data_IF_544201166478
#
_entry.id   IF_544201166478
#
_cell.length_a   1.000
_cell.length_b   1.000
_cell.length_c   1.000
_cell.angle_alpha   90.00
_cell.angle_beta   90.00
_cell.angle_gamma   90.00
#
_symmetry.space_group_name_H-M   'P 1'
#
loop_
_entity.id
_entity.type
_entity.pdbx_description
1 polymer ?
#
# COMPACT_ATOMS: atom_id res chain seq x y z
N UNK A 1 23.54 -10.73 21.72
CA UNK A 1 23.01 -8.87 21.06
C UNK A 1 21.88 -8.98 20.46
N UNK A 2 21.16 -7.70 21.16
CA UNK A 2 19.62 -7.86 20.43
C UNK A 2 19.49 -6.80 19.50
N UNK A 3 19.31 -7.69 18.18
CA UNK A 3 19.15 -6.84 17.06
C UNK A 3 18.24 -5.34 17.02
N UNK A 4 19.07 -4.70 16.76
CA UNK A 4 18.66 -3.10 16.68
C UNK A 4 17.34 -3.18 15.66
N UNK A 5 15.93 -2.75 16.13
CA UNK A 5 14.97 -2.81 16.38
C UNK A 5 14.94 -1.71 15.20
N UNK A 6 14.36 -2.25 13.80
CA UNK A 6 13.85 -1.43 12.95
C UNK A 6 12.80 -0.20 13.38
N UNK A 7 13.03 1.19 13.31
CA UNK A 7 11.99 2.48 13.72
C UNK A 7 11.80 3.26 12.67
N UNK A 8 10.53 3.56 12.26
CA UNK A 8 10.24 4.32 11.44
C UNK A 8 9.12 4.49 12.08
N UNK A 9 8.66 6.67 11.93
CA UNK A 9 7.30 6.93 11.74
C UNK A 9 6.12 6.20 10.61
N UNK A 10 4.89 6.30 10.89
CA UNK A 10 3.89 5.58 10.30
C UNK A 10 2.89 6.28 10.06
N UNK A 11 2.99 6.89 8.32
CA UNK A 11 1.86 7.81 7.53
C UNK A 11 0.84 6.81 6.79
N UNK A 12 -0.41 7.03 7.53
CA UNK A 12 -1.33 6.05 7.05
C UNK A 12 -2.75 7.02 5.97
N UNK A 13 -2.08 7.99 6.02
CA UNK A 13 -3.00 8.71 4.58
C UNK A 13 -4.16 9.24 5.04
N UNK A 14 -5.35 8.71 4.25
CA UNK A 14 -6.61 8.67 4.51
C UNK A 14 -7.74 7.55 4.75
N UNK A 15 -7.21 6.74 3.70
CA UNK A 15 -8.04 5.93 3.25
C UNK A 15 -8.17 4.55 4.31
N UNK A 16 -6.77 4.35 4.66
CA UNK A 16 -6.57 3.39 6.06
C UNK A 16 -7.33 3.79 6.98
N UNK A 17 -7.22 5.04 8.18
CA UNK A 17 -7.98 4.88 8.62
C UNK A 17 -9.56 5.65 8.88
N UNK A 18 -9.97 5.81 7.98
CA UNK A 18 -11.33 6.18 8.14
C UNK A 18 -12.42 4.90 7.35
N UNK A 19 -12.00 4.29 6.67
CA UNK A 19 -12.63 3.30 5.63
C UNK A 19 -12.41 1.69 5.96
N UNK A 20 -10.29 1.51 6.32
CA UNK A 20 -9.92 0.08 6.72
C UNK A 20 -9.52 0.23 8.22
N UNK A 21 -9.83 0.52 9.23
CA UNK A 21 -9.15 0.87 10.22
C UNK A 21 -8.30 -0.54 10.81
N UNK A 22 -8.48 -1.82 9.87
CA UNK A 22 -8.18 -2.90 10.28
C UNK A 22 -6.85 -3.19 9.35
N UNK A 23 -6.35 -1.89 8.17
CA UNK A 23 -5.24 -2.18 7.54
C UNK A 23 -4.28 -1.49 9.03
N UNK A 24 -4.39 -0.38 9.78
CA UNK A 24 -3.25 -0.07 10.52
C UNK A 24 -3.17 -1.29 11.65
N UNK A 25 -4.23 -1.53 12.14
CA UNK A 25 -3.76 -2.81 13.30
C UNK A 25 -3.31 -3.33 12.93
N UNK A 26 -3.55 -4.05 12.18
CA UNK A 26 -2.88 -5.25 11.10
C UNK A 26 -1.18 -4.85 10.51
N UNK A 27 -1.09 -3.77 10.34
CA UNK A 27 0.17 -3.52 9.61
C UNK A 27 1.23 -3.15 10.77
N UNK A 28 0.39 -2.39 12.07
CA UNK A 28 1.67 -2.09 13.25
C UNK A 28 1.71 -3.37 13.78
N UNK A 29 0.92 -4.54 14.10
CA UNK A 29 0.99 -6.07 14.91
C UNK A 29 2.16 -6.77 14.17
N UNK A 30 1.54 -6.60 12.67
CA UNK A 30 2.20 -7.48 12.08
C UNK A 30 4.32 -7.04 11.57
N UNK A 31 4.25 -6.02 11.54
CA UNK A 31 5.81 -5.05 11.80
C UNK A 31 6.70 -5.23 13.14
N UNK A 32 5.51 -5.23 13.82
CA UNK A 32 5.90 -5.57 15.40
C UNK A 32 6.52 -6.84 15.60
N UNK A 33 5.76 -7.73 15.13
CA UNK A 33 6.44 -9.29 15.26
C UNK A 33 7.53 -9.78 14.28
N UNK A 34 7.88 -8.96 13.34
CA UNK A 34 9.04 -8.87 12.84
C UNK A 34 9.97 -8.09 12.56
N UNK A 35 9.54 -6.70 14.37
CA UNK A 35 10.87 -6.56 15.03
C UNK A 35 10.89 -4.98 13.95
N UNK A 36 9.76 -4.39 13.55
CA UNK A 36 9.69 -3.22 13.07
C UNK A 36 9.25 -2.37 14.01
N UNK A 37 8.89 -1.16 14.71
CA UNK A 37 8.71 -0.17 15.51
C UNK A 37 8.10 0.95 14.63
N UNK A 38 6.68 1.01 14.48
CA UNK A 38 5.73 1.68 13.59
C UNK A 38 4.93 2.80 14.62
N UNK A 39 5.80 4.04 14.33
CA UNK A 39 5.65 5.42 15.59
C UNK A 39 4.75 5.56 14.57
N UNK A 40 3.23 6.82 15.24
CA UNK A 40 2.07 6.95 14.89
C UNK A 40 3.00 8.69 14.63
N UNK A 41 2.74 9.40 13.10
CA UNK A 41 2.95 10.46 12.49
C UNK A 41 1.76 11.53 13.17
N UNK A 42 2.00 11.84 14.55
CA UNK A 42 0.96 12.83 14.88
C UNK A 42 0.92 14.47 13.80
N UNK A 43 -0.66 14.71 13.80
CA UNK A 43 -0.46 16.04 12.92
C UNK A 43 -0.36 15.80 11.37
N UNK A 44 -0.25 14.72 10.45
CA UNK A 44 -0.15 13.87 9.86
C UNK A 44 -1.58 14.31 8.76
N UNK A 45 -1.54 14.99 7.76
CA UNK A 45 -2.29 15.35 6.03
C UNK A 45 -2.70 14.52 5.35
N UNK A 46 -3.58 14.76 4.64
CA UNK A 46 -3.10 13.77 3.66
C UNK A 46 -2.44 13.96 2.74
N UNK A 47 -1.79 13.34 2.07
CA UNK A 47 -0.28 13.40 1.43
C UNK A 47 -0.35 14.38 0.06
N UNK A 48 -0.85 15.09 -0.55
CA UNK A 48 -1.82 15.17 -1.53
C UNK A 48 -2.00 13.94 -2.62
N UNK A 49 -3.00 13.53 -2.85
CA UNK A 49 -3.09 12.48 -4.56
C UNK A 49 -2.23 13.43 -5.53
N UNK A 50 -1.08 12.01 -6.07
CA UNK A 50 -0.24 12.76 -7.06
C UNK A 50 -1.01 12.98 -8.23
N UNK A 51 -1.92 12.79 -8.66
CA UNK A 51 -2.67 12.52 -10.16
C UNK A 51 -3.43 13.68 -9.88
N UNK A 52 -4.57 14.22 -9.07
CA UNK A 52 -5.69 15.32 -8.80
C UNK A 52 -4.18 16.39 -8.54
N UNK A 53 -3.93 16.54 -7.57
CA UNK A 53 -3.28 18.05 -6.86
C UNK A 53 -1.76 17.86 -7.81
N UNK A 54 -0.82 17.05 -8.05
CA UNK A 54 0.25 17.39 -8.83
C UNK A 54 -0.41 17.92 -10.26
N UNK A 55 -1.44 17.66 -10.81
CA UNK A 55 -1.97 18.30 -12.30
C UNK A 55 -1.98 19.02 -12.63
N UNK A 56 -2.86 19.71 -11.11
CA UNK A 56 -3.60 21.22 -10.44
C UNK A 56 -1.99 22.12 -10.42
N UNK A 57 -1.67 22.17 -9.09
CA UNK A 57 -0.76 23.03 -8.85
C UNK A 57 0.41 22.30 -8.20
N UNK A 58 1.41 22.28 -8.52
CA UNK A 58 2.08 21.41 -8.23
C UNK A 58 2.96 21.78 -7.32
N UNK A 59 3.45 23.06 -6.99
CA UNK A 59 3.79 24.07 -5.96
C UNK A 59 3.13 23.41 -4.50
N UNK A 60 1.92 23.42 -4.66
CA UNK A 60 0.85 23.33 -3.31
C UNK A 60 0.62 21.89 -3.31
N UNK A 61 0.86 20.96 -4.35
CA UNK A 61 1.17 19.53 -3.64
C UNK A 61 2.41 19.27 -3.16
N UNK A 62 3.47 20.07 -3.64
CA UNK A 62 5.03 19.63 -2.95
C UNK A 62 4.79 20.31 -1.71
N UNK A 63 4.18 21.50 -1.24
CA UNK A 63 4.51 21.90 -0.11
C UNK A 63 3.63 21.15 1.01
N UNK A 64 2.51 20.50 0.47
CA UNK A 64 1.68 19.62 1.49
C UNK A 64 2.54 18.31 1.62
N UNK A 65 2.83 17.73 0.81
CA UNK A 65 3.89 16.44 0.79
C UNK A 65 5.20 16.55 1.62
N UNK A 66 5.57 17.85 1.71
CA UNK A 66 7.00 18.29 1.96
C UNK A 66 6.90 18.47 3.90
N UNK A 67 5.22 18.86 3.99
CA UNK A 67 4.72 19.53 5.34
C UNK A 67 4.86 17.67 6.14
N UNK A 68 4.10 16.94 5.64
CA UNK A 68 4.23 15.66 6.45
C UNK A 68 5.64 14.82 6.17
N UNK A 69 6.58 14.99 5.20
CA UNK A 69 8.09 14.57 5.51
C UNK A 69 8.74 15.82 6.72
N UNK A 70 7.85 17.05 7.01
CA UNK A 70 8.98 17.55 8.09
C UNK A 70 8.36 16.50 9.65
N UNK A 71 7.24 16.31 9.43
CA UNK A 71 6.63 15.72 10.69
C UNK A 71 7.77 14.47 10.96
N UNK A 72 8.24 13.88 10.08
CA UNK A 72 9.12 12.61 10.45
C UNK A 72 10.63 13.11 10.28
N UNK A 73 10.78 14.09 9.85
CA UNK A 73 12.10 14.57 10.19
C UNK A 73 12.60 15.23 11.60
N UNK A 74 11.41 15.85 12.01
CA UNK A 74 11.35 16.55 13.82
C UNK A 74 11.43 15.17 14.52
N UNK A 75 10.61 14.14 13.99
CA UNK A 75 11.11 12.57 14.82
C UNK A 75 12.39 12.13 14.65
N UNK A 76 13.27 12.48 13.61
CA UNK A 76 13.94 11.43 13.50
C UNK A 76 14.70 10.40 12.81
N UNK A 77 12.98 9.88 12.19
CA UNK A 77 12.96 8.86 11.67
C UNK A 77 12.16 8.57 10.56
N UNK A 78 12.73 7.91 9.78
CA UNK A 78 12.05 7.45 8.62
C UNK A 78 10.44 7.03 8.31
N UNK A 79 10.56 7.56 7.24
CA UNK A 79 8.58 7.35 7.00
C UNK A 79 8.09 6.19 6.34
N UNK A 80 7.62 5.25 7.19
CA UNK A 80 6.72 4.07 6.18
C UNK A 80 5.32 4.50 5.92
N UNK A 81 5.21 3.72 4.99
CA UNK A 81 4.09 4.43 4.33
C UNK A 81 3.05 3.24 3.80
N UNK A 82 1.94 3.35 4.18
CA UNK A 82 1.32 1.80 3.74
C UNK A 82 0.60 2.16 2.67
N UNK A 83 0.11 2.84 1.76
CA UNK A 83 -0.38 3.41 0.67
C UNK A 83 0.27 3.90 -0.83
N UNK A 84 0.41 2.91 -1.89
CA UNK A 84 1.04 3.55 -2.92
C UNK A 84 0.99 5.12 -3.55
N UNK A 85 -0.78 5.76 -3.18
CA UNK A 85 -0.52 6.89 -4.08
C UNK A 85 0.09 7.70 -2.50
N UNK A 86 -0.06 7.59 -1.50
CA UNK A 86 0.85 8.36 -0.27
C UNK A 86 2.32 7.91 -0.67
N UNK A 87 2.60 6.86 -0.84
CA UNK A 87 3.67 6.75 -1.22
C UNK A 87 4.63 7.42 -1.91
N UNK A 88 4.25 7.65 -3.88
CA UNK A 88 4.35 8.13 -4.63
C UNK A 88 4.06 10.21 -4.14
N UNK A 89 3.51 10.22 -4.00
CA UNK A 89 3.76 11.68 -3.67
C UNK A 89 4.60 11.92 -2.48
N UNK A 90 4.80 11.56 -1.36
CA UNK A 90 5.90 11.67 0.02
C UNK A 90 7.44 11.41 -0.76
N UNK A 91 7.77 10.17 -1.36
CA UNK A 91 8.95 9.73 -2.49
C UNK A 91 9.31 10.58 -3.00
N UNK A 92 8.24 11.10 -4.23
CA UNK A 92 8.81 11.70 -5.54
C UNK A 92 8.92 13.11 -4.95
N UNK A 93 8.26 13.39 -3.96
CA UNK A 93 8.45 15.04 -3.14
C UNK A 93 10.21 14.88 -2.91
N UNK A 94 9.95 13.88 -1.81
CA UNK A 94 11.47 13.81 -0.61
C UNK A 94 12.29 13.88 -1.74
N UNK A 95 12.79 12.81 -2.34
CA UNK A 95 13.86 13.12 -3.69
C UNK A 95 14.01 14.08 -4.62
N UNK A 96 12.86 14.77 -5.19
CA UNK A 96 13.15 16.05 -5.81
C UNK A 96 13.58 17.48 -5.19
N UNK A 97 13.08 17.45 -3.81
CA UNK A 97 13.51 18.10 -3.37
C UNK A 97 14.68 18.42 -2.39
N UNK A 98 15.67 17.05 -2.69
CA UNK A 98 16.87 16.73 -2.09
C UNK A 98 17.86 17.08 -3.39
N UNK A 99 17.14 16.70 -4.19
CA UNK A 99 18.40 16.98 -5.45
C UNK A 99 17.96 18.12 -6.27
N UNK A 100 17.03 19.21 -5.61
CA UNK A 100 16.59 20.43 -6.33
C UNK A 100 16.54 21.83 -5.36
N UNK A 101 17.44 22.39 -5.17
CA UNK A 101 17.69 23.21 -3.66
C UNK A 101 17.14 24.54 -4.68
N UNK A 102 16.57 25.04 -5.60
CA UNK A 102 15.93 26.21 -5.95
C UNK A 102 14.28 25.45 -5.89
N UNK A 103 14.06 24.36 -6.02
CA UNK A 103 12.72 24.20 -5.46
C UNK A 103 12.44 23.76 -4.14
N UNK A 104 13.25 23.22 -3.36
CA UNK A 104 13.72 23.19 -2.22
C UNK A 104 12.68 24.30 -1.13
N UNK A 105 14.15 25.47 -1.82
CA UNK A 105 13.63 26.88 -1.19
C UNK A 105 12.40 27.43 -1.13
N UNK A 106 11.60 27.21 -2.65
CA UNK A 106 10.30 27.50 -3.06
C UNK A 106 9.56 26.86 -2.02
N UNK A 107 9.61 25.81 -1.80
CA UNK A 107 8.35 24.50 -0.45
C UNK A 107 8.82 25.35 0.96
N UNK A 108 10.47 25.31 1.10
CA UNK A 108 10.68 26.17 2.48
C UNK A 108 9.64 27.41 2.60
N UNK A 109 9.61 28.41 1.66
CA UNK A 109 9.37 29.50 1.66
C UNK A 109 7.89 29.10 1.93
N UNK A 110 6.91 28.26 1.42
CA UNK A 110 5.80 28.00 2.19
C UNK A 110 5.42 27.98 3.31
N UNK A 111 6.59 26.52 3.71
CA UNK A 111 6.37 25.70 5.31
C UNK A 111 6.91 26.50 5.88
N UNK A 112 7.30 27.91 6.03
CA UNK A 112 7.70 28.80 6.98
C UNK A 112 6.41 29.41 7.67
N UNK A 113 5.38 29.50 6.76
CA UNK A 113 3.76 30.15 7.57
C UNK A 113 3.42 28.93 8.41
N UNK A 114 3.95 27.81 8.44
CA UNK A 114 3.69 26.73 9.86
C UNK A 114 4.87 26.30 10.06
N UNK A 115 5.95 27.18 10.62
CA UNK A 115 6.93 26.74 11.51
C UNK A 115 7.99 25.81 10.68
N UNK A 116 7.72 25.19 9.50
CA UNK A 116 8.29 24.37 9.43
C UNK A 116 9.11 24.14 8.24
N UNK A 117 10.28 23.64 8.15
CA UNK A 117 11.36 23.52 6.75
C UNK A 117 11.94 22.43 6.77
N UNK A 118 11.62 21.49 5.51
CA UNK A 118 12.53 20.45 5.49
C UNK A 118 13.74 20.52 5.20
N UNK A 119 14.35 19.40 5.56
CA UNK A 119 15.63 19.23 5.82
C UNK A 119 16.01 18.25 4.43
N UNK A 120 15.43 17.12 4.14
CA UNK A 120 15.91 15.85 2.99
C UNK A 120 16.46 15.11 4.03
N UNK A 121 16.48 14.90 5.24
CA UNK A 121 17.02 14.21 6.94
C UNK A 121 16.64 13.09 6.23
N UNK A 122 15.53 12.53 5.74
CA UNK A 122 15.21 11.26 5.81
C UNK A 122 14.62 10.41 4.75
N UNK A 123 14.43 9.02 4.74
CA UNK A 123 14.05 8.26 3.95
C UNK A 123 12.66 7.67 3.99
N UNK A 124 11.74 8.25 2.50
CA UNK A 124 9.92 7.94 2.43
C UNK A 124 10.56 6.33 1.74
N UNK A 125 9.60 5.26 2.46
CA UNK A 125 9.61 3.79 1.96
C UNK A 125 8.57 3.63 2.14
N UNK A 126 7.98 2.66 1.27
CA UNK A 126 6.64 1.87 1.20
C UNK A 126 7.11 0.84 2.43
N UNK A 127 5.75 0.04 3.49
CA UNK A 127 5.96 -0.93 4.29
C UNK A 127 6.51 -2.35 3.71
N UNK A 128 5.85 -2.35 2.00
CA UNK A 128 5.94 -3.74 1.65
C UNK A 128 7.37 -3.60 0.83
N UNK A 129 8.05 -2.36 0.61
CA UNK A 129 9.23 -2.55 0.85
C UNK A 129 10.39 -2.83 1.81
N UNK A 130 10.13 -2.42 2.79
CA UNK A 130 11.06 -2.37 4.05
C UNK A 130 10.51 -4.11 4.57
N UNK A 131 9.32 -4.79 4.97
CA UNK A 131 9.41 -6.10 4.87
C UNK A 131 10.19 -7.01 4.12
N UNK A 132 10.11 -6.95 2.96
CA UNK A 132 10.53 -7.22 1.92
C UNK A 132 12.46 -6.94 1.85
N UNK A 133 12.85 -5.95 1.99
CA UNK A 133 14.42 -5.85 1.89
C UNK A 133 14.75 -5.66 3.15
N UNK A 134 14.44 -4.99 3.97
CA UNK A 134 14.74 -5.13 5.87
C UNK A 134 14.94 -6.20 6.23
N UNK A 135 13.45 -6.62 6.37
CA UNK A 135 13.12 -7.88 7.18
C UNK A 135 13.61 -9.34 6.24
N UNK A 136 13.32 -9.02 5.48
CA UNK A 136 13.53 -10.24 3.88
C UNK A 136 12.62 -11.90 4.13
N UNK A 137 12.33 -12.22 3.07
CA UNK A 137 11.37 -13.66 2.88
C UNK A 137 11.76 -14.84 3.75
N UNK A 138 12.62 -14.65 4.45
CA UNK A 138 13.04 -16.19 5.30
C UNK A 138 12.57 -15.19 6.40
N UNK A 139 12.73 -14.04 7.63
CA UNK A 139 12.15 -13.70 8.61
C UNK A 139 10.31 -14.07 8.56
N UNK A 140 10.27 -13.20 7.09
CA UNK A 140 8.46 -13.61 6.74
C UNK A 140 7.96 -14.55 7.30
N UNK A 141 8.53 -15.70 6.51
CA UNK A 141 8.26 -17.09 5.91
C UNK A 141 8.04 -17.68 7.47
N UNK A 142 9.64 -17.51 8.34
CA UNK A 142 9.91 -18.01 10.00
C UNK A 142 8.83 -17.29 11.11
N UNK A 143 8.03 -16.12 10.77
CA UNK A 143 6.74 -15.98 11.14
C UNK A 143 5.40 -16.52 11.45
N UNK A 144 5.44 -17.41 10.24
CA UNK A 144 4.18 -18.00 9.98
C UNK A 144 3.63 -18.97 11.03
N UNK A 145 2.64 -18.87 11.95
CA UNK A 145 2.08 -19.80 13.03
C UNK A 145 1.00 -20.43 12.32
N UNK A 146 0.11 -20.14 11.14
CA UNK A 146 -0.79 -20.44 10.53
C UNK A 146 -0.73 -20.34 8.64
N UNK A 147 -0.13 -21.34 8.19
CA UNK A 147 0.64 -21.41 6.86
C UNK A 147 -0.75 -21.25 5.97
N UNK A 148 -1.48 -20.72 5.14
CA UNK A 148 -2.19 -20.71 3.90
C UNK A 148 -2.09 -21.35 2.93
N UNK A 149 -2.04 -22.54 3.39
CA UNK A 149 -1.95 -23.60 2.58
C UNK A 149 -3.20 -23.54 1.79
N UNK A 150 -2.58 -24.27 0.19
CA UNK A 150 -4.26 -24.07 -0.48
C UNK A 150 -4.87 -22.90 -1.33
N UNK A 151 -4.64 -21.37 -0.58
CA UNK A 151 -5.07 -20.59 -0.71
C UNK A 151 -4.34 -19.97 -1.94
N UNK A 152 -5.49 -19.46 -3.09
CA UNK A 152 -5.10 -19.01 -4.49
C UNK A 152 -4.84 -17.35 -4.44
N UNK A 153 -4.24 -16.38 -4.79
CA UNK A 153 -4.37 -15.24 -4.20
C UNK A 153 -3.77 -14.65 -5.70
N UNK A 154 -4.57 -13.54 -6.18
CA UNK A 154 -4.29 -12.89 -7.15
C UNK A 154 -3.78 -11.33 -6.49
N UNK A 155 -2.27 -11.25 -6.66
CA UNK A 155 -1.41 -10.13 -6.25
C UNK A 155 -1.86 -9.04 -6.96
N UNK A 156 -2.40 -7.50 -6.78
CA UNK A 156 -2.65 -6.51 -7.08
C UNK A 156 -1.89 -5.50 -6.59
N UNK A 157 -0.04 -4.97 -7.11
CA UNK A 157 0.93 -4.02 -7.17
C UNK A 157 0.48 -2.96 -6.80
N UNK A 158 -0.44 -2.57 -7.92
CA UNK A 158 -0.90 -0.92 -7.77
C UNK A 158 -0.02 -0.50 -8.92
N UNK A 159 -0.56 0.42 -9.49
CA UNK A 159 0.33 1.11 -10.85
C UNK A 159 1.54 2.45 -10.34
N UNK A 160 1.10 2.69 -9.12
CA UNK A 160 2.08 3.71 -8.10
C UNK A 160 3.21 2.94 -7.90
N UNK A 161 3.41 1.71 -7.35
CA UNK A 161 4.13 1.17 -6.73
C UNK A 161 5.33 0.83 -7.89
N UNK A 162 5.01 0.78 -9.26
CA UNK A 162 5.33 0.02 -10.37
C UNK A 162 5.88 1.08 -11.38
N UNK A 163 5.29 2.17 -11.31
CA UNK A 163 5.43 3.39 -12.13
C UNK A 163 7.29 3.67 -12.03
N UNK A 164 7.81 3.81 -13.28
CA UNK A 164 9.20 3.99 -13.27
C UNK A 164 8.91 5.74 -12.63
N UNK A 165 9.93 5.95 -11.23
CA UNK A 165 10.14 6.76 -10.99
C UNK A 165 11.76 6.35 -10.24
N UNK A 166 12.29 6.97 -10.46
CA UNK A 166 14.13 6.94 -10.08
C UNK A 166 14.39 5.61 -9.45
N UNK A 167 15.66 4.86 -9.68
CA UNK A 167 15.98 3.50 -8.87
C UNK A 167 15.82 3.28 -7.71
N UNK A 168 14.76 2.41 -7.16
CA UNK A 168 14.48 2.07 -6.21
C UNK A 168 15.47 0.64 -5.95
N UNK A 169 16.02 1.12 -4.53
CA UNK A 169 17.05 0.16 -3.98
C UNK A 169 15.78 -0.92 -3.63
N UNK A 170 15.81 -2.10 -3.96
CA UNK A 170 15.46 -3.42 -3.84
C UNK A 170 17.09 -4.36 -3.50
N UNK A 171 16.77 -4.98 -2.94
CA UNK A 171 17.61 -6.45 -2.65
C UNK A 171 17.67 -7.31 -3.44
N UNK A 172 16.82 -7.72 -3.74
CA UNK A 172 16.82 -8.05 -5.11
C UNK A 172 15.92 -7.69 -6.33
N UNK A 173 17.37 -6.49 -6.94
CA UNK A 173 16.56 -5.84 -8.09
C UNK A 173 15.75 -6.78 -9.55
N UNK A 174 16.15 -8.27 -9.19
CA UNK A 174 15.41 -9.45 -10.49
C UNK A 174 13.98 -9.42 -9.90
N UNK A 175 13.77 -9.14 -8.72
CA UNK A 175 12.10 -9.27 -8.15
C UNK A 175 11.23 -8.28 -8.16
N UNK A 176 12.10 -7.30 -8.52
CA UNK A 176 11.39 -5.98 -9.18
C UNK A 176 11.47 -5.53 -10.41
N UNK A 177 10.53 -5.75 -10.91
CA UNK A 177 10.43 -5.18 -12.68
C UNK A 177 9.62 -4.53 -12.79
N UNK A 178 9.38 -3.51 -13.85
CA UNK A 178 7.86 -2.98 -13.72
C UNK A 178 7.18 -3.43 -14.57
N UNK A 179 7.70 -4.54 -15.03
CA UNK A 179 7.00 -4.87 -16.39
C UNK A 179 6.57 -6.67 -15.76
N UNK A 180 7.21 -7.23 -15.14
CA UNK A 180 7.42 -8.43 -14.51
C UNK A 180 7.56 -8.77 -12.70
N UNK A 181 6.78 -7.91 -12.19
CA UNK A 181 7.31 -7.48 -10.61
C UNK A 181 7.04 -9.61 -9.85
N UNK A 182 7.87 -9.58 -8.71
CA UNK A 182 7.56 -11.11 -8.15
C UNK A 182 7.78 -10.56 -7.07
N UNK A 183 8.08 -9.19 -6.19
CA UNK A 183 8.45 -9.27 -4.73
C UNK A 183 7.23 -9.74 -3.70
N UNK A 184 6.01 -8.91 -4.54
CA UNK A 184 5.10 -9.09 -3.55
C UNK A 184 4.02 -10.38 -3.95
N UNK A 185 4.67 -11.57 -4.90
CA UNK A 185 4.45 -12.46 -5.23
C UNK A 185 4.99 -13.26 -4.37
N UNK A 186 6.53 -13.39 -4.25
CA UNK A 186 6.93 -14.06 -2.99
C UNK A 186 6.80 -13.89 -1.60
N UNK A 187 6.51 -12.54 -1.00
CA UNK A 187 6.17 -12.23 0.13
C UNK A 187 4.79 -13.39 0.10
N UNK A 188 4.09 -13.16 -0.71
CA UNK A 188 2.35 -14.07 -0.36
C UNK A 188 2.99 -15.55 -0.26
N UNK A 189 3.79 -16.19 -1.27
CA UNK A 189 4.43 -17.62 -1.45
C UNK A 189 5.02 -18.02 0.38
N UNK A 190 5.62 -17.02 0.76
CA UNK A 190 6.38 -16.66 1.96
C UNK A 190 5.24 -17.16 3.04
N UNK A 191 3.90 -16.91 2.64
CA UNK A 191 2.62 -17.22 4.20
C UNK A 191 2.36 -18.44 3.49
N UNK A 192 2.66 -19.76 2.81
CA UNK A 192 2.32 -20.84 2.09
C UNK A 192 1.18 -20.49 1.34
N UNK A 193 0.46 -19.12 0.59
CA UNK A 193 -0.22 -19.43 -0.20
C UNK A 193 0.55 -19.53 -1.53
N UNK A 194 -0.76 -19.50 -2.66
CA UNK A 194 -0.02 -19.81 -3.98
C UNK A 194 0.02 -18.46 -4.75
N UNK A 195 0.85 -17.76 -5.06
CA UNK A 195 0.38 -16.53 -5.92
C UNK A 195 -0.12 -16.87 -7.15
N UNK A 196 -1.44 -16.46 -7.97
CA UNK A 196 -1.79 -16.91 -9.36
C UNK A 196 -1.55 -15.73 -10.67
N UNK A 197 -0.91 -16.14 -11.28
CA UNK A 197 -0.38 -15.07 -12.34
C UNK A 197 -2.07 -14.89 -13.04
N UNK A 198 -2.41 -13.78 -13.91
CA UNK A 198 -3.87 -13.72 -14.62
C UNK A 198 -3.37 -12.34 -15.43
N UNK A 199 -4.10 -12.50 -16.87
CA UNK A 199 -4.21 -11.38 -17.73
C UNK A 199 -4.23 -10.17 -17.01
N UNK A 200 -3.09 -8.88 -17.11
CA UNK A 200 -2.69 -7.45 -16.78
C UNK A 200 -2.84 -7.57 -15.41
N UNK A 201 -2.13 -8.83 -14.71
CA UNK A 201 -1.65 -8.50 -13.28
C UNK A 201 -0.99 -6.86 -13.27
N UNK A 202 -0.26 -6.32 -14.28
CA UNK A 202 0.34 -4.90 -13.53
C UNK A 202 -0.82 -3.80 -14.11
N UNK A 203 -1.93 -3.67 -14.69
CA UNK A 203 -2.81 -2.74 -14.91
C UNK A 203 -3.11 -2.48 -13.77
N UNK A 204 -3.44 -0.75 -14.11
CA UNK A 204 -4.32 0.13 -12.91
C UNK A 204 -5.41 -0.40 -12.20
N UNK A 205 -5.75 -0.26 -11.41
CA UNK A 205 -7.19 -0.62 -10.37
C UNK A 205 -8.12 0.16 -11.15
N UNK A 206 -8.27 1.35 -11.39
CA UNK A 206 -9.30 2.42 -11.77
C UNK A 206 -9.16 3.33 -11.14
N UNK A 207 -8.92 3.08 -9.75
CA UNK A 207 -8.92 4.30 -8.65
C UNK A 207 -8.53 5.80 -8.53
N UNK A 208 -7.03 5.98 -9.17
CA UNK A 208 -6.02 6.55 -9.26
C UNK A 208 -6.32 7.94 -9.76
N UNK A 209 -5.26 9.15 -9.47
CA UNK A 209 -5.65 9.98 -10.53
C UNK A 209 -6.73 10.84 -10.48
N UNK A 210 -7.62 11.01 -9.11
CA UNK A 210 -8.89 11.27 -9.52
C UNK A 210 -10.16 10.12 -10.28
N UNK A 211 -9.70 9.87 -11.16
CA UNK A 211 -10.34 8.84 -12.11
C UNK A 211 -12.45 8.57 -11.48
N UNK A 212 -11.93 8.29 -10.05
CA UNK A 212 -13.07 7.14 -9.63
C UNK A 212 -13.94 8.66 -9.19
N UNK A 213 -13.07 9.48 -9.03
CA UNK A 213 -14.41 10.63 -8.66
C UNK A 213 -14.84 11.73 -9.52
N UNK A 214 -14.44 11.87 -10.88
CA UNK A 214 -15.10 12.46 -11.94
C UNK A 214 -15.31 11.39 -13.04
N UNK A 215 -14.71 10.42 -13.21
CA UNK A 215 -15.40 9.35 -13.84
C UNK A 215 -15.56 8.12 -13.84
N UNK A 216 -16.55 7.79 -12.78
CA UNK A 216 -17.00 6.75 -11.82
C UNK A 216 -17.18 5.21 -12.54
N UNK A 217 -17.75 5.45 -13.84
CA UNK A 217 -17.84 4.35 -14.63
C UNK A 217 -16.78 4.06 -15.40
N UNK A 218 -15.50 4.81 -16.02
CA UNK A 218 -14.44 4.43 -16.63
C UNK A 218 -13.38 3.53 -15.34
N UNK A 219 -13.62 3.84 -14.34
CA UNK A 219 -13.08 3.69 -12.90
C UNK A 219 -13.53 2.21 -12.72
N UNK A 220 -14.89 2.10 -12.90
CA UNK A 220 -15.26 0.54 -12.53
C UNK A 220 -15.54 -0.38 -13.86
N UNK A 221 -15.19 0.11 -14.88
CA UNK A 221 -14.60 -0.68 -16.07
C UNK A 221 -13.29 -1.18 -16.40
N UNK A 222 -12.56 -0.50 -15.62
CA UNK A 222 -11.64 -0.95 -15.60
C UNK A 222 -10.92 -1.45 -14.47
N UNK A 223 -11.67 -1.83 -13.15
CA UNK A 223 -11.92 -2.69 -12.12
C UNK A 223 -12.14 -3.99 -12.81
N UNK A 224 -13.77 -3.75 -13.43
CA UNK A 224 -14.27 -5.31 -13.85
C UNK A 224 -13.51 -5.54 -14.73
N UNK A 225 -13.10 -5.01 -15.64
CA UNK A 225 -11.90 -6.21 -16.42
C UNK A 225 -11.12 -6.92 -15.74
N UNK A 226 -10.30 -6.30 -14.50
CA UNK A 226 -9.23 -6.80 -14.25
C UNK A 226 -9.62 -8.29 -12.90
N UNK A 227 -10.78 -7.45 -12.14
CA UNK A 227 -11.66 -8.74 -11.87
C UNK A 227 -12.35 -10.10 -12.52
N UNK A 228 -12.56 -9.73 -13.83
CA UNK A 228 -12.88 -10.78 -15.08
C UNK A 228 -11.44 -11.87 -14.40
N UNK A 229 -10.03 -10.77 -15.31
CA UNK A 229 -9.19 -11.63 -15.25
C UNK A 229 -8.85 -12.44 -13.75
N UNK A 230 -8.73 -12.44 -12.91
CA UNK A 230 -9.12 -12.88 -12.03
C UNK A 230 -10.00 -14.03 -11.49
N UNK A 231 -11.18 -13.84 -11.67
CA UNK A 231 -12.52 -14.89 -11.61
C UNK A 231 -11.67 -15.67 -12.30
N UNK A 232 -11.48 -15.59 -13.86
CA UNK A 232 -11.09 -16.57 -15.18
C UNK A 232 -9.71 -17.39 -14.17
N UNK A 233 -8.75 -17.06 -13.78
CA UNK A 233 -7.82 -18.30 -13.13
C UNK A 233 -8.55 -18.84 -11.51
N UNK A 234 -9.07 -18.63 -11.40
CA UNK A 234 -10.00 -18.65 -9.47
C UNK A 234 -9.20 -18.58 -8.41
N UNK A 235 -8.81 -17.18 -8.37
CA UNK A 235 -8.51 -16.86 -7.36
C UNK A 235 -9.08 -16.68 -6.05
N UNK A 236 -8.98 -17.45 -4.90
CA UNK A 236 -9.79 -16.82 -3.87
C UNK A 236 -9.78 -15.58 -3.06
N UNK A 237 -8.85 -14.91 -3.21
CA UNK A 237 -9.04 -13.71 -2.72
C UNK A 237 -7.86 -12.56 -3.25
N UNK A 238 -8.57 -11.74 -3.49
CA UNK A 238 -7.20 -10.27 -3.88
C UNK A 238 -6.06 -9.95 -3.11
N UNK A 239 -5.06 -9.46 -3.15
CA UNK A 239 -3.78 -9.33 -1.68
C UNK A 239 -3.54 -7.82 -2.36
N UNK A 240 -3.52 -6.82 -2.12
CA UNK A 240 -3.15 -5.31 -2.32
C UNK A 240 -1.98 -4.85 -1.22
N UNK A 241 -1.29 -3.89 -1.60
CA UNK A 241 -0.42 -2.97 -0.99
C UNK A 241 -0.93 -1.40 -0.83
N UNK A 242 -1.98 -1.30 -0.99
CA UNK A 242 -2.94 0.27 -1.46
C UNK A 242 -4.22 0.42 -0.63
N UNK A 243 -4.36 1.18 0.45
CA UNK A 243 -5.73 1.28 0.96
C UNK A 243 -6.75 1.82 -0.16
N UNK A 244 -5.99 2.51 -1.36
CA UNK A 244 -7.06 3.07 -2.01
C UNK A 244 -7.38 2.46 -2.93
N UNK A 245 -6.60 1.31 -3.72
CA UNK A 245 -6.99 0.14 -4.41
C UNK A 245 -7.72 -1.04 -3.71
N UNK A 246 -7.63 -1.51 -2.03
CA UNK A 246 -8.37 -1.79 -1.46
C UNK A 246 -9.95 -1.52 -2.01
N UNK A 247 -10.27 -0.09 -1.52
CA UNK A 247 -11.47 -0.03 -1.37
C UNK A 247 -11.67 0.04 -2.83
N UNK A 248 -11.34 0.16 -4.09
CA UNK A 248 -11.27 0.30 -5.22
C UNK A 248 -12.10 -1.37 -5.70
N UNK A 249 -11.23 -2.09 -5.36
CA UNK A 249 -11.71 -3.47 -5.31
C UNK A 249 -13.20 -4.45 -4.31
N UNK A 250 -13.04 -3.43 -3.27
CA UNK A 250 -13.71 -3.99 -1.97
C UNK A 250 -15.35 -3.42 -2.53
N UNK A 251 -15.40 -1.75 -2.59
CA UNK A 251 -16.67 -1.61 -2.91
C UNK A 251 -16.73 -0.86 -4.26
N UNK A 252 -15.97 -1.87 -5.45
CA UNK A 252 -16.22 -1.75 -6.36
C UNK A 252 -16.76 -2.34 -7.13
N UNK A 253 -17.11 -3.67 -6.52
CA UNK A 253 -17.69 -5.21 -7.04
C UNK A 253 -18.86 -4.68 -6.61
N UNK A 254 -19.27 -4.47 -5.74
CA UNK A 254 -20.43 -3.92 -5.28
C UNK A 254 -21.35 -3.11 -6.51
N UNK A 255 -20.28 -2.16 -6.67
CA UNK A 255 -21.18 -0.86 -7.81
C UNK A 255 -21.04 -1.49 -8.81
N UNK A 256 -19.81 -2.15 -9.05
CA UNK A 256 -20.07 -3.33 -10.46
C UNK A 256 -21.24 -4.26 -10.96
N UNK A 257 -21.70 -4.92 -9.84
CA UNK A 257 -23.14 -5.54 -9.81
C UNK A 257 -24.09 -4.57 -9.95
N UNK A 258 -24.36 -3.43 -9.13
CA UNK A 258 -25.37 -2.56 -9.22
C UNK A 258 -25.52 -2.39 -10.70
N UNK A 259 -24.44 -1.68 -11.52
CA UNK A 259 -24.14 -1.14 -12.97
C UNK A 259 -23.96 -1.98 -13.77
N UNK A 260 -23.09 -3.14 -13.57
CA UNK A 260 -22.96 -3.97 -14.98
C UNK A 260 -23.66 -5.16 -14.88
N UNK A 261 -24.24 -5.90 -14.00
CA UNK A 261 -24.72 -6.68 -13.41
C UNK A 261 -24.25 -8.46 -13.50
N UNK A 262 -22.55 -7.77 -13.19
CA UNK A 262 -21.60 -8.93 -13.28
C UNK A 262 -21.41 -9.07 -11.43
N UNK A 263 -21.13 -10.25 -10.80
CA UNK A 263 -20.85 -10.23 -9.50
C UNK A 263 -19.95 -10.95 -9.42
N UNK A 264 -18.44 -11.11 -8.28
CA UNK A 264 -17.55 -11.52 -8.30
C UNK A 264 -17.48 -12.47 -6.99
N UNK A 265 -17.65 -11.55 -5.98
CA UNK A 265 -17.79 -11.87 -4.01
C UNK A 265 -16.03 -12.43 -4.31
N UNK A 266 -15.26 -11.67 -4.36
CA UNK A 266 -13.81 -11.99 -4.17
C UNK A 266 -13.04 -11.28 -3.21
N UNK A 267 -13.24 -11.82 -2.15
CA UNK A 267 -12.14 -11.30 -0.90
C UNK A 267 -11.08 -10.05 -1.22
N UNK A 268 -11.24 -8.99 -0.57
CA UNK A 268 -9.93 -8.34 -0.60
C UNK A 268 -9.08 -8.32 0.60
N UNK A 269 -7.68 -8.78 0.60
CA UNK A 269 -7.33 -8.24 1.98
C UNK A 269 -6.00 -6.81 1.72
N UNK A 270 -5.18 -6.65 2.52
CA UNK A 270 -4.13 -5.58 2.43
C UNK A 270 -3.41 -7.09 2.65
N UNK A 271 -1.84 -6.53 2.06
CA UNK A 271 -0.70 -7.30 2.99
C UNK A 271 -0.29 -7.85 4.29
N UNK A 272 -0.84 -6.30 4.63
CA UNK A 272 -0.75 -6.60 6.60
C UNK A 272 -1.84 -7.27 7.15
N UNK A 273 -3.01 -7.55 6.37
CA UNK A 273 -3.79 -8.59 7.20
C UNK A 273 -4.17 -9.80 6.78
N UNK A 274 -3.44 -10.50 5.12
CA UNK A 274 -2.96 -11.61 4.93
C UNK A 274 -1.64 -11.99 5.78
N UNK A 275 -0.91 -11.37 5.76
CA UNK A 275 0.57 -11.98 7.62
C UNK A 275 -0.06 -11.87 8.37
N UNK A 276 -1.33 -11.07 8.56
CA UNK A 276 -2.01 -11.32 10.18
C UNK A 276 -2.19 -12.56 10.42
N UNK A 277 -3.01 -12.83 9.53
CA UNK A 277 -4.16 -14.39 9.63
C UNK A 277 -2.89 -15.22 9.18
N UNK A 278 -1.90 -15.17 8.35
CA UNK A 278 -0.41 -16.38 8.54
C UNK A 278 -0.17 -16.09 10.01
N UNK A 279 0.28 -14.88 10.66
CA UNK A 279 0.36 -15.24 11.95
C UNK A 279 -0.35 -15.19 13.47
N UNK A 280 -1.15 -15.78 12.92
CA UNK A 280 -2.46 -16.41 13.75
C UNK A 280 -3.16 -15.60 14.46
N UNK A 281 -3.32 -14.30 13.98
CA UNK A 281 -4.31 -13.20 14.76
C UNK A 281 -5.37 -13.17 13.96
N UNK A 282 -6.92 -13.06 14.91
CA UNK A 282 -7.94 -13.31 14.16
C UNK A 282 -9.21 -12.42 13.19
N UNK A 283 -9.48 -12.92 13.13
CA UNK A 283 -10.01 -11.69 11.93
C UNK A 283 -10.77 -10.45 12.16
N UNK A 284 -11.50 -10.49 13.38
CA UNK A 284 -11.77 -9.40 14.41
C UNK A 284 -10.32 -8.37 14.67
N UNK A 285 -9.48 -9.09 15.06
CA UNK A 285 -8.27 -8.46 15.36
C UNK A 285 -7.64 -7.76 13.99
N UNK A 286 -7.94 -8.01 13.04
CA UNK A 286 -7.56 -7.95 11.69
C UNK A 286 -8.84 -6.60 10.80
N UNK A 287 -9.51 -6.77 11.45
CA UNK A 287 -10.65 -5.72 11.59
C UNK A 287 -11.73 -5.99 9.82
N UNK A 288 -11.67 -7.51 9.45
CA UNK A 288 -12.11 -7.85 8.03
C UNK A 288 -13.23 -7.76 8.14
N UNK A 289 -14.34 -7.61 9.41
CA UNK A 289 -15.53 -7.24 9.62
C UNK A 289 -16.41 -5.76 8.85
N UNK A 290 -15.34 -5.50 8.37
CA UNK A 290 -14.71 -3.67 7.57
C UNK A 290 -15.49 -3.69 6.46
N UNK A 291 -14.74 -5.16 5.78
CA UNK A 291 -14.91 -4.94 4.12
C UNK A 291 -16.56 -5.10 3.37
N UNK A 292 -16.89 -4.74 2.74
CA UNK A 292 -18.33 -4.82 2.01
C UNK A 292 -17.86 -5.79 1.22
N UNK A 293 -17.01 -7.13 0.94
CA UNK A 293 -16.94 -8.17 0.42
C UNK A 293 -16.43 -8.74 1.84
N UNK A 294 -17.66 -10.00 1.65
CA UNK A 294 -16.88 -11.10 2.98
C UNK A 294 -16.30 -11.75 2.82
N UNK A 295 -15.34 -12.50 3.76
CA UNK A 295 -14.29 -13.11 3.53
C UNK A 295 -14.77 -14.34 4.68
N UNK A 296 -15.70 -14.49 5.02
CA UNK A 296 -16.02 -16.03 5.42
C UNK A 296 -15.58 -17.35 4.82
N UNK A 297 -15.98 -17.24 3.11
CA UNK A 297 -15.65 -18.37 2.60
C UNK A 297 -13.92 -18.51 2.37
N UNK A 298 -12.82 -17.63 2.63
CA UNK A 298 -11.59 -17.44 2.57
C UNK A 298 -11.53 -18.01 3.90
N UNK A 299 -12.25 -17.77 4.72
CA UNK A 299 -11.34 -18.22 6.14
C UNK A 299 -12.13 -19.41 6.13
N UNK A 300 -12.75 -20.21 5.79
CA UNK A 300 -13.33 -21.34 5.96
C UNK A 300 -12.34 -22.06 5.13
N UNK A 301 -11.28 -21.98 4.27
CA UNK A 301 -10.11 -22.68 3.48
C UNK A 301 -8.79 -22.71 4.72
N UNK A 302 -8.73 -21.47 5.44
CA UNK A 302 -7.46 -21.33 6.59
C UNK A 302 -7.72 -22.39 7.81
N UNK A 303 -7.27 -23.45 7.34
CA UNK A 303 -7.77 -24.43 8.85
C UNK A 303 -6.29 -25.22 9.22
#
# INVERSE_FOLDING_TARGET
MSEAKLKSSLFLGCIAPNRYPGIEVATIKTAKNLGIELVDLKGAACCPAPGAFGSMDILTWEALAARNICLSEQMGLNCSVVCNGCYKSLYDVNEKLKENPQEKEKVNGILKLADMQFQGSIEVRHIAEQLYNDVGIKKIRDSVVQPLNGIKVGVHYGCHMLKPGRDRHFANPAAFSTEVPRFLDEMVEALGARSVDYKDKTMCCGAGGGVRGYKKDFALDMTNEKLKNMQAVGVDCVVDVCPFCHLQFDVGQVEIAEKFGDKYNIPVLHYGQLLGLAQGMSPSELGLEAHQIKVDALLDKIV
#
